data_IF_012858170663
#
_entry.id   IF_012858170663
#
_cell.length_a   1.000
_cell.length_b   1.000
_cell.length_c   1.000
_cell.angle_alpha   90.00
_cell.angle_beta   90.00
_cell.angle_gamma   90.00
#
_symmetry.space_group_name_H-M   'P 1'
#
loop_
_entity.id
_entity.type
_entity.pdbx_description
1 polymer ?
#
# COMPACT_ATOMS: atom_id res chain seq x y z
N UNK A 1 28.16 -42.13 45.87
CA UNK A 1 27.40 -42.38 44.77
C UNK A 1 26.41 -40.92 44.98
N UNK A 2 26.60 -40.27 43.61
CA UNK A 2 25.69 -39.08 43.28
C UNK A 2 25.20 -38.79 41.80
N UNK A 3 24.21 -39.02 41.50
CA UNK A 3 23.62 -38.71 39.86
C UNK A 3 23.24 -37.38 40.03
N UNK A 4 23.91 -36.72 39.76
CA UNK A 4 23.35 -35.43 38.92
C UNK A 4 22.55 -35.27 38.12
N UNK A 5 21.25 -34.63 37.89
CA UNK A 5 20.20 -34.79 36.59
C UNK A 5 20.90 -33.74 35.95
N UNK A 6 21.08 -33.62 34.45
CA UNK A 6 20.78 -32.56 34.09
C UNK A 6 19.81 -31.77 33.76
N UNK A 7 19.16 -30.48 33.62
CA UNK A 7 17.85 -30.09 32.99
C UNK A 7 18.42 -29.69 31.71
N UNK A 8 17.58 -30.29 30.47
CA UNK A 8 17.25 -29.91 29.38
C UNK A 8 16.83 -28.90 28.82
N UNK A 9 17.42 -27.86 28.58
CA UNK A 9 16.42 -26.07 28.45
C UNK A 9 16.07 -26.71 27.13
N UNK A 10 15.02 -26.74 26.62
CA UNK A 10 14.45 -26.68 25.49
C UNK A 10 14.34 -25.17 24.97
N UNK A 11 15.13 -24.50 24.37
CA UNK A 11 15.21 -23.58 23.51
C UNK A 11 14.12 -24.05 22.56
N UNK A 12 13.20 -22.55 22.91
CA UNK A 12 12.09 -22.80 22.04
C UNK A 12 12.32 -21.95 20.47
N UNK A 13 12.09 -22.65 19.69
CA UNK A 13 12.47 -22.13 18.19
C UNK A 13 11.23 -20.99 18.27
N UNK A 14 11.23 -19.66 18.44
CA UNK A 14 11.05 -18.61 17.49
C UNK A 14 10.96 -18.64 16.41
N UNK A 15 9.76 -18.66 15.96
CA UNK A 15 8.73 -18.98 14.75
C UNK A 15 8.97 -17.57 13.70
N UNK A 16 10.01 -17.16 12.83
CA UNK A 16 10.28 -16.26 12.13
C UNK A 16 8.90 -16.05 11.27
N UNK A 17 8.62 -14.59 11.08
CA UNK A 17 7.64 -14.48 10.22
C UNK A 17 7.70 -14.41 9.12
N UNK A 18 7.10 -14.90 8.34
CA UNK A 18 7.21 -15.09 7.09
C UNK A 18 7.75 -13.93 6.51
N UNK A 19 8.98 -14.06 5.50
CA UNK A 19 9.20 -13.02 4.93
C UNK A 19 8.76 -11.86 4.00
N UNK A 20 8.48 -10.54 4.53
CA UNK A 20 8.29 -9.62 3.74
C UNK A 20 9.13 -9.79 2.26
N UNK A 21 8.67 -10.16 1.47
CA UNK A 21 9.36 -10.24 0.15
C UNK A 21 9.33 -8.66 -0.43
N UNK A 22 9.98 -7.52 -0.50
CA UNK A 22 9.90 -6.75 -0.90
C UNK A 22 10.41 -6.60 -2.36
N UNK A 23 9.29 -6.57 -3.67
CA UNK A 23 10.18 -6.98 -5.25
C UNK A 23 9.99 -5.96 -5.32
N UNK A 24 11.65 -5.45 -5.17
CA UNK A 24 11.87 -4.04 -5.93
C UNK A 24 11.72 -4.46 -7.53
N UNK A 25 10.92 -4.44 -8.47
CA UNK A 25 10.58 -5.05 -9.55
C UNK A 25 11.88 -4.00 -10.27
N UNK A 26 13.15 -5.12 -10.66
CA UNK A 26 13.60 -4.40 -11.99
C UNK A 26 13.35 -5.36 -13.17
N UNK A 27 12.32 -5.03 -13.57
CA UNK A 27 11.72 -5.29 -14.88
C UNK A 27 11.65 -4.30 -15.56
N UNK A 28 12.79 -4.35 -16.66
CA UNK A 28 13.29 -3.62 -17.91
C UNK A 28 11.68 -2.96 -18.11
N UNK A 29 11.61 -1.70 -18.31
CA UNK A 29 10.42 -0.83 -19.01
C UNK A 29 9.02 -0.54 -18.13
N UNK A 30 9.09 -0.35 -17.10
CA UNK A 30 7.84 0.19 -16.24
C UNK A 30 8.55 1.38 -15.27
N UNK A 31 8.86 2.58 -15.40
CA UNK A 31 9.57 3.85 -14.64
C UNK A 31 8.46 3.74 -13.41
N UNK A 32 8.44 3.37 -12.55
CA UNK A 32 6.78 3.08 -11.50
C UNK A 32 7.90 2.33 -10.21
N UNK A 33 8.12 2.63 -9.24
CA UNK A 33 8.87 2.41 -7.95
C UNK A 33 7.13 1.86 -7.12
N UNK A 34 7.37 0.75 -6.97
CA UNK A 34 6.66 0.02 -5.88
C UNK A 34 7.24 -0.67 -4.93
N UNK A 35 6.49 -0.39 -3.86
CA UNK A 35 6.34 -1.29 -2.04
C UNK A 35 5.27 -1.96 -2.95
N UNK A 36 5.20 -3.86 -2.57
CA UNK A 36 4.45 -4.94 -2.73
C UNK A 36 4.92 -5.52 -1.70
N UNK A 37 3.18 -5.58 -0.91
CA UNK A 37 2.91 -6.16 0.36
C UNK A 37 1.87 -7.72 -0.20
N UNK A 38 2.56 -8.66 -0.05
CA UNK A 38 1.74 -9.88 0.17
C UNK A 38 1.30 -10.31 1.28
N UNK A 39 0.15 -10.20 2.16
CA UNK A 39 -0.19 -10.14 3.13
C UNK A 39 -0.31 -11.93 3.16
N UNK A 40 0.50 -12.26 4.23
CA UNK A 40 0.69 -13.57 4.42
C UNK A 40 -0.54 -14.74 4.36
N UNK A 41 -0.32 -15.83 4.72
CA UNK A 41 -1.61 -16.76 4.73
C UNK A 41 -2.81 -16.57 4.58
N UNK A 42 -3.10 -17.71 3.72
CA UNK A 42 -4.64 -17.94 3.80
C UNK A 42 -5.18 -19.00 5.66
N UNK A 43 -5.26 -17.78 6.03
CA UNK A 43 -6.78 -18.17 7.21
C UNK A 43 -7.53 -19.15 6.46
N UNK A 44 -8.10 -20.38 7.09
CA UNK A 44 -8.78 -21.14 6.60
C UNK A 44 -10.40 -20.53 6.82
N UNK A 45 -10.45 -19.70 7.02
CA UNK A 45 -11.62 -18.58 7.46
C UNK A 45 -12.10 -17.52 5.82
N UNK A 46 -12.65 -18.16 5.15
CA UNK A 46 -13.59 -17.29 4.30
C UNK A 46 -12.78 -16.31 3.57
N UNK A 47 -12.80 -16.54 2.17
CA UNK A 47 -12.48 -15.47 1.39
C UNK A 47 -13.35 -14.03 1.45
N UNK A 48 -12.53 -13.08 2.30
CA UNK A 48 -13.59 -11.65 2.20
C UNK A 48 -13.42 -11.29 0.50
N UNK A 49 -14.73 -10.94 0.05
CA UNK A 49 -15.52 -10.32 -0.60
C UNK A 49 -15.28 -9.53 -1.12
N UNK A 50 -14.84 -8.53 -2.24
CA UNK A 50 -14.40 -6.76 -2.22
C UNK A 50 -15.68 -6.06 -1.47
N UNK A 51 -17.10 -6.47 -1.76
CA UNK A 51 -18.05 -5.96 -1.14
C UNK A 51 -17.95 -5.93 0.63
N UNK A 52 -17.89 -7.19 0.97
CA UNK A 52 -17.59 -7.40 2.59
C UNK A 52 -16.20 -6.07 2.58
N UNK A 53 -15.56 -5.96 1.85
CA UNK A 53 -14.30 -5.14 2.29
C UNK A 53 -14.84 -3.64 2.26
N UNK A 54 -15.77 -3.45 1.42
CA UNK A 54 -15.90 -1.76 0.99
C UNK A 54 -17.01 -1.24 2.21
N UNK A 55 -18.03 -2.65 2.85
CA UNK A 55 -18.88 -2.42 3.89
C UNK A 55 -17.83 -2.02 5.16
N UNK A 56 -16.83 -2.50 5.15
CA UNK A 56 -15.91 -2.13 6.45
C UNK A 56 -15.21 -0.98 6.15
N UNK A 57 -15.19 -0.42 5.07
CA UNK A 57 -14.57 0.95 5.09
C UNK A 57 -15.49 1.85 5.51
N UNK A 58 -15.11 2.95 6.29
CA UNK A 58 -15.21 4.27 5.79
C UNK A 58 -15.14 5.30 4.72
N UNK A 59 -15.57 4.86 3.85
CA UNK A 59 -15.33 5.74 2.21
C UNK A 59 -15.41 7.29 2.34
N UNK A 60 -16.06 8.04 3.33
CA UNK A 60 -15.96 9.08 3.53
C UNK A 60 -14.70 9.70 4.34
N UNK A 61 -14.07 8.85 5.83
CA UNK A 61 -13.13 8.83 5.89
C UNK A 61 -11.87 9.38 5.10
N UNK A 62 -11.92 7.48 4.30
CA UNK A 62 -10.85 8.02 3.35
C UNK A 62 -10.84 8.73 2.54
N UNK A 63 -11.79 9.30 2.12
CA UNK A 63 -11.77 10.32 0.92
C UNK A 63 -11.33 12.06 1.60
N UNK A 64 -11.82 12.12 2.99
CA UNK A 64 -11.25 12.94 3.95
C UNK A 64 -10.11 13.23 4.04
N UNK A 65 -9.13 11.86 3.81
CA UNK A 65 -7.53 12.24 4.00
C UNK A 65 -7.44 12.03 2.71
N UNK A 66 -7.84 11.60 1.73
CA UNK A 66 -7.17 12.21 0.21
C UNK A 66 -7.05 13.50 -0.12
N UNK A 67 -8.37 14.57 0.06
CA UNK A 67 -8.65 15.60 0.09
C UNK A 67 -7.52 16.82 1.03
N UNK A 68 -7.20 15.80 2.32
CA UNK A 68 -6.67 16.49 3.20
C UNK A 68 -5.02 16.76 2.44
N UNK A 69 -4.82 15.48 2.52
CA UNK A 69 -3.44 15.48 1.41
C UNK A 69 -3.05 16.22 0.27
N UNK A 70 -3.82 16.88 -0.75
CA UNK A 70 -3.99 17.33 -1.80
C UNK A 70 -3.85 18.98 -1.58
N UNK A 71 -4.48 19.47 -0.22
CA UNK A 71 -4.08 20.47 0.31
C UNK A 71 -3.01 21.16 0.83
N UNK A 72 -1.97 20.27 0.94
CA UNK A 72 -0.75 20.02 1.35
C UNK A 72 0.22 20.01 0.39
N UNK A 73 -0.16 19.18 -0.70
CA UNK A 73 0.70 19.07 -1.58
C UNK A 73 0.40 19.40 -3.19
N UNK A 74 0.88 19.36 -4.13
CA UNK A 74 0.83 19.04 -5.45
C UNK A 74 0.68 17.84 -6.04
N UNK A 75 0.87 16.97 -5.13
CA UNK A 75 1.16 15.71 -5.11
C UNK A 75 -0.55 14.99 -5.16
N UNK A 76 -0.87 13.98 -6.26
CA UNK A 76 -1.85 13.60 -6.48
C UNK A 76 -2.00 11.89 -5.46
N UNK A 77 -3.17 11.45 -4.86
CA UNK A 77 -3.62 10.77 -3.83
C UNK A 77 -4.34 9.54 -4.45
N UNK A 78 -4.53 8.08 -5.09
CA UNK A 78 -5.94 7.86 -5.34
C UNK A 78 -5.52 6.22 -4.49
N UNK A 79 -6.89 5.54 -3.96
CA UNK A 79 -7.19 4.68 -3.82
C UNK A 79 -7.92 3.76 -4.67
N UNK A 80 -7.77 2.64 -4.98
CA UNK A 80 -7.77 1.66 -5.70
C UNK A 80 -8.44 0.08 -5.62
N UNK A 81 -9.62 -0.06 -5.43
CA UNK A 81 -10.43 -1.68 -4.62
C UNK A 81 -10.68 -2.33 -6.07
N UNK A 82 -9.46 -3.10 -6.43
CA UNK A 82 -9.92 -3.74 -7.12
C UNK A 82 -10.79 -4.96 -6.49
N UNK A 83 -12.22 -5.30 -7.71
CA UNK A 83 -13.14 -6.54 -7.04
C UNK A 83 -12.73 -7.37 -8.13
N UNK A 84 -12.15 -7.76 -8.95
CA UNK A 84 -11.19 -8.92 -9.52
C UNK A 84 -10.23 -9.75 -8.68
N UNK A 85 -9.96 -10.54 -9.28
CA UNK A 85 -9.09 -11.34 -8.64
C UNK A 85 -7.77 -11.27 -9.81
N UNK A 86 -6.77 -11.45 -9.11
CA UNK A 86 -5.14 -11.21 -9.58
C UNK A 86 -4.99 -12.69 -10.81
N UNK A 87 -5.78 -14.03 -10.56
CA UNK A 87 -5.47 -15.06 -10.88
C UNK A 87 -3.82 -15.78 -11.04
N UNK A 88 -3.11 -14.96 -10.36
CA UNK A 88 -1.79 -15.76 -10.90
C UNK A 88 -0.59 -14.94 -11.26
N UNK A 89 -2.10 -13.49 -11.33
CA UNK A 89 -0.49 -12.10 -11.94
C UNK A 89 -0.37 -11.69 -10.58
N UNK A 90 1.00 -11.07 -10.71
CA UNK A 90 1.39 -10.19 -9.51
C UNK A 90 0.95 -9.12 -9.44
N UNK A 91 0.78 -8.64 -8.21
CA UNK A 91 0.11 -7.33 -7.68
C UNK A 91 0.21 -5.78 -8.03
N UNK A 92 1.51 -5.52 -7.83
CA UNK A 92 2.80 -4.75 -8.40
C UNK A 92 2.18 -4.02 -10.02
N UNK A 93 2.20 -5.76 -10.89
CA UNK A 93 2.32 -5.46 -12.44
C UNK A 93 0.33 -5.04 -12.53
N UNK A 94 -0.08 -5.80 -11.59
CA UNK A 94 -1.88 -5.59 -12.14
C UNK A 94 -2.05 -3.96 -11.33
N UNK A 95 -1.31 -2.95 -10.57
CA UNK A 95 -1.49 -1.92 -9.60
C UNK A 95 -0.81 -0.95 -10.75
N UNK A 96 0.17 -0.89 -11.65
CA UNK A 96 1.15 -0.81 -12.49
C UNK A 96 -0.19 -0.03 -13.72
N UNK A 97 -0.58 -1.29 -14.44
CA UNK A 97 -1.38 -1.65 -15.42
C UNK A 97 -2.47 -0.19 -14.88
N UNK A 98 -3.21 -0.12 -13.37
CA UNK A 98 -4.01 0.22 -13.19
C UNK A 98 -3.38 2.07 -13.05
N UNK A 99 -2.26 1.82 -12.48
CA UNK A 99 -1.61 3.28 -12.23
C UNK A 99 -1.71 4.03 -13.59
N UNK A 100 -1.28 3.60 -14.66
CA UNK A 100 -1.36 3.70 -16.17
C UNK A 100 -3.07 4.28 -16.66
N UNK A 101 -3.49 3.23 -16.48
CA UNK A 101 -5.43 3.40 -17.10
C UNK A 101 -5.95 4.85 -16.25
N UNK A 102 -5.38 5.02 -15.16
CA UNK A 102 -6.13 6.23 -14.18
C UNK A 102 -5.64 7.90 -14.40
N UNK A 103 -4.71 6.98 -15.90
CA UNK A 103 -3.38 8.86 -15.84
C UNK A 103 -2.64 9.26 -15.12
N UNK A 104 -2.48 8.25 -13.67
CA UNK A 104 -1.84 8.90 -12.98
C UNK A 104 -0.05 9.32 -13.27
N UNK A 105 0.00 8.51 -14.36
CA UNK A 105 1.60 9.14 -15.14
C UNK A 105 1.82 10.46 -16.01
N UNK A 106 0.28 10.70 -15.56
CA UNK A 106 0.42 12.13 -16.66
C UNK A 106 0.47 12.96 -16.10
N UNK A 107 0.86 13.37 -14.80
CA UNK A 107 0.91 14.39 -13.54
C UNK A 107 1.96 14.92 -13.94
N UNK A 108 1.74 16.77 -13.89
CA UNK A 108 2.89 17.86 -14.00
C UNK A 108 4.23 17.47 -13.64
N UNK A 109 3.76 17.26 -12.47
CA UNK A 109 5.71 17.08 -11.52
C UNK A 109 5.98 15.06 -11.00
N UNK A 110 5.00 14.25 -11.75
CA UNK A 110 5.32 13.10 -11.82
C UNK A 110 5.43 12.46 -10.50
N UNK A 111 4.25 13.25 -9.42
CA UNK A 111 4.07 12.89 -8.29
C UNK A 111 3.09 12.44 -7.69
N UNK A 112 2.18 11.09 -8.35
CA UNK A 112 1.24 10.64 -7.96
C UNK A 112 1.52 9.47 -6.99
N UNK A 113 0.69 8.87 -6.29
CA UNK A 113 0.74 8.12 -5.46
C UNK A 113 -0.70 7.07 -5.26
N UNK A 114 -0.50 5.76 -5.82
CA UNK A 114 -1.79 5.11 -5.56
C UNK A 114 -1.70 3.86 -4.42
N UNK A 115 -2.56 4.19 -4.15
CA UNK A 115 -2.80 2.52 -2.94
C UNK A 115 -3.99 1.70 -3.82
N UNK A 116 -3.05 0.21 -3.88
CA UNK A 116 -3.90 -0.86 -4.95
C UNK A 116 -4.06 -2.01 -4.03
N UNK A 117 -5.60 -2.10 -3.74
CA UNK A 117 -5.97 -3.17 -2.69
C UNK A 117 -7.29 -4.31 -3.61
N UNK A 118 -6.59 -5.27 -2.74
CA UNK A 118 -7.06 -6.69 -3.84
C UNK A 118 -7.77 -6.83 -2.66
N UNK A 119 -8.83 -7.06 -2.36
CA UNK A 119 -9.82 -8.09 -0.66
C UNK A 119 -9.56 -9.82 -1.21
N UNK A 120 -10.07 -9.52 -2.03
CA UNK A 120 -10.24 -11.27 -2.33
C UNK A 120 -8.69 -12.00 -2.14
N UNK A 121 -7.76 -11.32 -2.22
CA UNK A 121 -6.54 -12.43 -2.22
C UNK A 121 -5.49 -11.50 -1.25
N UNK A 122 -6.36 -10.78 -0.30
CA UNK A 122 -5.66 -10.17 0.75
C UNK A 122 -4.46 -9.67 0.72
N UNK A 123 -4.37 -8.85 -0.53
CA UNK A 123 -3.16 -8.10 -0.92
C UNK A 123 -3.25 -7.12 -1.52
N UNK A 124 -2.10 -5.95 -1.28
CA UNK A 124 -1.87 -4.37 -1.81
C UNK A 124 -0.94 -4.25 -2.45
N UNK A 125 -0.64 -3.51 -3.41
CA UNK A 125 0.29 -2.66 -3.32
C UNK A 125 0.47 -1.17 -3.45
N UNK A 126 1.22 -0.74 -2.54
CA UNK A 126 1.53 0.81 -2.61
C UNK A 126 2.38 1.04 -4.55
N UNK A 127 2.14 2.25 -5.36
CA UNK A 127 2.89 2.94 -6.18
C UNK A 127 3.23 4.58 -6.45
N UNK A 128 4.03 4.47 -6.52
CA UNK A 128 4.55 6.10 -6.64
C UNK A 128 5.21 6.26 -7.90
N UNK A 129 5.51 7.60 -8.42
CA UNK A 129 5.40 7.87 -9.53
C UNK A 129 7.29 7.84 -9.54
N UNK A 130 8.00 8.57 -10.74
CA UNK A 130 9.06 8.21 -10.52
C UNK A 130 9.66 9.53 -9.62
N UNK A 131 8.91 10.40 -9.87
CA UNK A 131 9.53 11.52 -9.09
C UNK A 131 9.51 11.47 -7.51
N UNK A 132 8.18 10.74 -7.40
CA UNK A 132 8.03 10.41 -5.55
C UNK A 132 9.46 9.36 -4.87
N UNK A 133 9.53 8.04 -6.10
CA UNK A 133 10.61 6.92 -6.04
C UNK A 133 12.05 7.81 -5.38
N UNK A 134 12.56 8.52 -6.53
CA UNK A 134 13.57 9.70 -6.26
C UNK A 134 13.96 10.53 -5.14
N UNK A 135 12.69 10.54 -4.45
CA UNK A 135 12.89 11.75 -3.34
C UNK A 135 12.87 11.02 -2.09
N UNK A 136 11.86 9.98 -2.03
CA UNK A 136 11.63 9.04 -0.80
C UNK A 136 12.58 8.05 -0.90
N UNK A 137 13.09 7.28 -1.73
CA UNK A 137 13.29 5.87 -2.11
C UNK A 137 13.01 4.70 -1.35
N UNK A 138 13.32 3.45 -1.03
CA UNK A 138 12.28 2.59 -0.95
C UNK A 138 11.87 2.28 -0.04
N UNK A 139 12.95 2.62 1.33
CA UNK A 139 12.50 2.62 3.11
C UNK A 139 11.30 3.29 3.00
N UNK A 140 10.90 4.45 2.13
CA UNK A 140 9.50 4.61 2.50
C UNK A 140 8.94 4.00 2.15
N UNK A 141 8.45 3.23 1.36
CA UNK A 141 7.65 2.67 0.65
C UNK A 141 7.53 1.32 1.57
N UNK A 142 8.68 0.39 2.12
CA UNK A 142 8.53 -0.48 2.67
C UNK A 142 7.98 -0.08 4.01
N UNK A 143 8.23 1.02 4.54
CA UNK A 143 7.35 1.76 5.95
C UNK A 143 6.11 1.39 6.04
N UNK A 144 5.87 2.35 4.61
CA UNK A 144 4.07 2.48 4.31
C UNK A 144 3.76 1.44 4.10
N UNK A 145 4.00 0.33 3.60
CA UNK A 145 3.84 -0.94 3.32
C UNK A 145 3.46 -1.96 4.42
N UNK A 146 4.34 -2.01 5.48
CA UNK A 146 4.44 -2.41 6.67
C UNK A 146 3.55 -2.03 7.63
N UNK A 147 3.34 -0.51 7.89
CA UNK A 147 2.40 -0.13 8.24
C UNK A 147 0.65 -0.56 8.38
N UNK A 148 0.52 -0.70 6.79
CA UNK A 148 -0.43 -0.63 6.19
C UNK A 148 -1.05 -2.34 6.74
N UNK A 149 -0.29 -3.24 6.53
CA UNK A 149 0.02 -4.96 6.66
C UNK A 149 -0.51 -4.94 7.95
N UNK A 150 0.05 -4.07 9.20
CA UNK A 150 -0.80 -4.41 10.37
C UNK A 150 -1.59 -4.49 10.50
N UNK A 151 -2.11 -2.85 10.22
CA UNK A 151 -3.27 -2.29 10.58
C UNK A 151 -4.58 -3.01 9.75
N UNK A 152 -3.94 -3.89 8.67
CA UNK A 152 -5.20 -4.72 7.69
C UNK A 152 -5.11 -6.05 8.00
N UNK A 153 -4.39 -6.43 9.17
CA UNK A 153 -4.12 -7.84 9.74
C UNK A 153 -5.32 -7.96 11.17
N UNK A 154 -5.64 -6.50 11.24
CA UNK A 154 -5.88 -6.23 12.92
C UNK A 154 -7.37 -5.54 12.66
N UNK A 155 -7.48 -5.96 11.25
CA UNK A 155 -9.01 -5.83 10.44
C UNK A 155 -9.46 -4.07 10.37
N UNK A 156 -8.45 -3.52 10.82
CA UNK A 156 -8.39 -1.94 10.67
C UNK A 156 -7.75 -0.64 9.84
N UNK A 157 -9.15 -1.59 8.59
CA UNK A 157 -8.58 -0.84 7.07
C UNK A 157 -8.87 0.02 7.43
N UNK A 158 -9.81 0.90 7.67
CA UNK A 158 -10.04 2.39 7.53
C UNK A 158 -9.15 3.01 7.77
N UNK A 159 -8.38 2.89 9.17
CA UNK A 159 -7.72 3.24 10.07
C UNK A 159 -6.03 3.37 9.33
N UNK A 160 -5.95 1.80 9.04
CA UNK A 160 -4.22 1.89 7.84
C UNK A 160 -4.53 2.41 7.06
N UNK A 161 -5.71 2.56 5.58
CA UNK A 161 -5.33 3.62 4.74
C UNK A 161 -5.69 4.96 5.13
N UNK A 162 -6.05 5.79 5.83
CA UNK A 162 -5.83 7.04 6.37
C UNK A 162 -4.54 7.28 7.02
N UNK A 163 -3.98 6.41 7.52
CA UNK A 163 -2.69 6.62 8.27
C UNK A 163 -1.46 6.49 6.86
N UNK A 164 -2.27 5.66 6.20
CA UNK A 164 -0.92 5.28 5.38
C UNK A 164 -0.86 6.23 3.60
N UNK A 165 -2.61 6.96 3.43
CA UNK A 165 -2.48 8.66 2.76
C UNK A 165 -1.56 9.34 3.65
N UNK A 166 -1.78 9.63 4.93
CA UNK A 166 -1.26 10.85 5.65
C UNK A 166 0.35 10.80 5.46
N UNK A 167 1.06 9.69 6.00
CA UNK A 167 2.23 9.39 5.26
C UNK A 167 2.72 9.61 4.09
N UNK A 168 1.76 9.17 3.42
CA UNK A 168 2.26 9.74 1.58
C UNK A 168 2.32 11.44 1.94
N UNK A 169 1.62 11.70 2.23
CA UNK A 169 0.78 13.19 2.23
C UNK A 169 2.21 14.10 3.17
N UNK A 170 2.72 13.62 3.83
CA UNK A 170 3.95 14.37 4.55
C UNK A 170 5.06 14.29 4.14
N UNK A 171 5.34 13.34 3.13
CA UNK A 171 6.68 12.89 2.30
C UNK A 171 6.25 14.05 0.63
N UNK A 172 4.90 13.93 0.53
CA UNK A 172 4.67 14.76 -0.74
C UNK A 172 4.76 16.07 -0.53
N UNK A 173 4.50 16.43 0.84
CA UNK A 173 4.13 17.82 0.91
C UNK A 173 5.99 18.39 1.27
N UNK A 174 6.60 17.37 1.93
CA UNK A 174 7.87 18.17 2.03
C UNK A 174 9.00 18.23 0.79
N UNK A 175 8.56 17.14 -0.41
CA UNK A 175 9.30 17.53 -1.82
C UNK A 175 8.60 18.25 -2.63
N UNK A 176 7.28 18.18 -2.60
CA UNK A 176 5.81 18.58 -3.68
C UNK A 176 5.46 19.64 -2.73
N UNK A 177 5.73 20.60 -1.98
CA UNK A 177 4.52 21.60 -1.78
C UNK A 177 4.04 22.26 -2.74
N UNK A 178 2.61 22.37 -2.12
CA UNK A 178 1.51 23.18 -3.21
C UNK A 178 1.93 24.50 -3.50
N UNK A 179 1.80 24.69 -5.02
CA UNK A 179 2.02 26.00 -5.39
C UNK A 179 0.77 26.66 -5.87
N UNK A 180 1.28 28.15 -5.70
CA UNK A 180 0.14 29.14 -5.89
C UNK A 180 -0.49 28.77 -7.32
N UNK A 181 -2.41 28.49 -7.49
CA UNK A 181 -2.50 28.08 -8.94
C UNK A 181 -3.01 26.51 -9.40
N UNK A 182 -2.28 25.84 -7.94
CA UNK A 182 -2.54 24.20 -8.29
C UNK A 182 -3.72 23.54 -8.42
N UNK A 183 -3.92 23.07 -9.41
CA UNK A 183 -4.91 22.17 -9.60
C UNK A 183 -5.06 20.90 -9.25
N UNK A 184 -6.19 20.27 -8.43
CA UNK A 184 -6.45 18.86 -8.51
C UNK A 184 -6.00 18.53 -10.00
N UNK A 185 -5.47 17.70 -10.61
CA UNK A 185 -5.32 16.65 -11.82
C UNK A 185 -5.94 15.50 -11.97
N UNK A 186 -6.19 14.90 -10.93
CA UNK A 186 -6.93 13.44 -10.90
C UNK A 186 -8.28 13.69 -9.54
N UNK A 187 -9.41 13.06 -9.91
CA UNK A 187 -10.88 12.93 -9.76
C UNK A 187 -10.05 12.42 -7.73
N UNK A 188 -10.47 13.45 -6.66
CA UNK A 188 -10.92 12.56 -5.72
C UNK A 188 -11.84 11.45 -5.16
N UNK A 189 -11.50 10.60 -5.71
CA UNK A 189 -12.71 9.04 -5.55
C UNK A 189 -11.78 7.46 -5.04
N UNK A 190 -12.66 6.84 -4.31
CA UNK A 190 -12.05 5.66 -4.56
C UNK A 190 -12.55 5.07 -6.13
N UNK A 191 -11.30 4.59 -6.64
CA UNK A 191 -11.89 3.38 -8.05
C UNK A 191 -11.95 2.40 -7.72
N UNK A 192 -12.64 2.00 -8.79
CA UNK A 192 -13.10 0.31 -8.60
C UNK A 192 -13.37 -0.05 -10.17
N UNK A 193 -13.50 -1.04 -10.33
CA UNK A 193 -13.44 -1.98 -11.28
C UNK A 193 -14.46 -3.08 -11.78
#
# INVERSE_FOLDING_TARGET
MSFSRGASEEASEAEVPAAVSVVASGAADFPVAAAVLVAGERAEDGDMSSKEFIELIDEAAVLRAVAAAEKRTSGEVRVFISRRRLRGRDVSACASAEFHRLDMDTTDDRNAVLFYVVPRERTFAVIGDDAVHAKCGQSFWDETAKALEKDFKDARFTEGLVAAIEHAADLLAAHFPRRRGDRNELPDEIGRD
#
